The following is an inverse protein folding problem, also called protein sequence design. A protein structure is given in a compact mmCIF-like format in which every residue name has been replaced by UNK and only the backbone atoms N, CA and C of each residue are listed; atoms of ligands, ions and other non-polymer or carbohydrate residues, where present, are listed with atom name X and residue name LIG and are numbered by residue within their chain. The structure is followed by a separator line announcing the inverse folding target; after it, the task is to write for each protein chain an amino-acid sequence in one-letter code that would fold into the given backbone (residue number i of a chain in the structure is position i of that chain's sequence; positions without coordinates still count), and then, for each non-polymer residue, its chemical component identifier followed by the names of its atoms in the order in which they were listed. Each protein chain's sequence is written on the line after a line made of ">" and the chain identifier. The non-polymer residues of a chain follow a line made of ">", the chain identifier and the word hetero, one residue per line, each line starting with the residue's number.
data_IF_919446635863
#
_entry.id   IF_919446635863
#
_cell.length_a   1.000
_cell.length_b   1.000
_cell.length_c   1.000
_cell.angle_alpha   90.00
_cell.angle_beta   90.00
_cell.angle_gamma   90.00
#
_symmetry.space_group_name_H-M   'P 1'
#
loop_
_entity.id
_entity.type
_entity.pdbx_description
1 polymer ?
#
# COMPACT_ATOMS: atom_id res chain seq x y z
N UNK A 1 -6.88 7.05 22.21
CA UNK A 1 -7.14 6.22 20.96
C UNK A 1 -6.51 4.99 20.85
N UNK A 2 -6.96 4.00 20.34
CA UNK A 2 -6.16 2.89 20.84
C UNK A 2 -4.86 2.87 20.28
N UNK A 3 -3.73 2.84 20.72
CA UNK A 3 -2.05 2.35 20.27
C UNK A 3 -1.86 1.12 20.80
N UNK A 4 -0.73 0.65 20.17
CA UNK A 4 0.13 -0.13 20.02
C UNK A 4 1.31 -0.15 20.22
N UNK A 5 2.23 -0.47 20.96
CA UNK A 5 3.71 -0.34 21.12
C UNK A 5 4.41 -1.86 20.48
N UNK A 6 4.61 -0.88 19.36
CA UNK A 6 5.24 -2.23 18.29
C UNK A 6 6.64 -1.67 17.26
N UNK A 7 7.48 -2.81 17.87
CA UNK A 7 9.19 -2.25 16.55
C UNK A 7 9.47 -0.62 17.60
N UNK A 8 9.54 -1.00 18.86
CA UNK A 8 9.78 0.86 19.74
C UNK A 8 9.03 1.50 18.80
N UNK A 9 7.92 1.74 18.72
CA UNK A 9 6.89 2.96 17.90
C UNK A 9 5.41 2.91 18.73
N UNK A 10 5.08 3.51 18.87
CA UNK A 10 3.62 3.60 19.05
C UNK A 10 2.50 3.79 18.13
N UNK A 11 2.26 2.91 16.92
CA UNK A 11 1.27 2.98 16.18
C UNK A 11 -0.26 3.08 16.70
N UNK A 12 -0.80 4.15 16.13
CA UNK A 12 -1.86 4.01 16.19
C UNK A 12 -3.56 3.20 15.38
N UNK A 13 -4.26 2.41 15.82
CA UNK A 13 -4.90 1.76 14.82
C UNK A 13 -6.46 1.77 15.24
N UNK A 14 -7.40 1.46 14.17
CA UNK A 14 -8.78 1.33 14.55
C UNK A 14 -9.20 -0.25 14.32
N UNK A 15 -10.16 -0.84 14.82
CA UNK A 15 -10.53 -2.10 14.44
C UNK A 15 -11.94 -1.73 14.46
N UNK A 16 -12.54 -2.96 13.34
CA UNK A 16 -14.37 -2.55 13.31
C UNK A 16 -14.56 -3.99 13.10
N UNK A 17 -15.63 -4.89 13.19
CA UNK A 17 -16.03 -6.37 13.04
C UNK A 17 -15.92 -7.13 14.08
N UNK A 18 -15.77 -8.51 13.49
CA UNK A 18 -15.17 -9.68 14.23
C UNK A 18 -15.41 -10.30 13.72
N UNK A 19 -15.01 -10.71 12.63
CA UNK A 19 -14.62 -12.06 11.61
C UNK A 19 -13.12 -12.20 11.68
N UNK A 20 -12.61 -13.13 10.61
CA UNK A 20 -11.48 -13.65 10.41
C UNK A 20 -10.10 -11.98 10.38
N UNK A 21 -8.72 -11.69 11.00
CA UNK A 21 -8.44 -11.03 10.92
C UNK A 21 -7.87 -9.99 9.58
N UNK A 22 -8.45 -9.14 9.20
CA UNK A 22 -7.24 -8.36 8.01
C UNK A 22 -7.43 -7.08 8.33
N UNK A 23 -6.26 -6.84 8.00
CA UNK A 23 -4.92 -5.78 8.04
C UNK A 23 -4.71 -5.18 6.96
N UNK A 24 -5.04 -3.66 6.70
CA UNK A 24 -4.94 -2.65 5.59
C UNK A 24 -4.01 -1.67 5.67
N UNK A 25 -3.39 -1.72 4.88
CA UNK A 25 -1.89 -1.18 5.10
C UNK A 25 -2.02 -0.09 4.41
N UNK A 26 -2.06 1.41 3.96
CA UNK A 26 -2.36 2.84 3.58
C UNK A 26 -0.82 2.89 2.91
N UNK A 27 -1.13 3.56 1.61
CA UNK A 27 0.09 4.11 0.69
C UNK A 27 0.95 5.41 1.08
N UNK A 28 1.85 5.91 0.51
CA UNK A 28 2.41 7.07 0.68
C UNK A 28 1.16 8.24 0.79
N UNK A 29 1.79 9.26 1.96
CA UNK A 29 0.73 10.31 1.94
C UNK A 29 -0.60 10.40 2.28
N UNK A 30 -1.02 9.16 3.07
CA UNK A 30 -1.93 8.79 3.09
C UNK A 30 -1.92 8.36 5.23
N UNK A 31 -3.10 7.85 5.26
CA UNK A 31 -3.35 7.28 7.10
C UNK A 31 -4.59 6.44 6.65
N UNK A 32 -4.88 5.79 7.99
CA UNK A 32 -6.09 5.11 8.16
C UNK A 32 -7.52 5.66 7.59
N UNK A 33 -7.14 6.54 7.35
CA UNK A 33 -8.55 6.89 7.03
C UNK A 33 -8.90 6.83 5.39
N UNK A 34 -7.91 6.62 4.48
CA UNK A 34 -7.74 6.39 3.44
C UNK A 34 -9.02 4.89 2.84
N UNK A 35 -9.17 3.90 4.08
CA UNK A 35 -9.45 2.80 3.89
C UNK A 35 -11.27 3.29 4.08
N UNK A 36 -11.39 3.88 5.13
CA UNK A 36 -12.87 4.27 5.15
C UNK A 36 -13.99 3.98 4.63
N UNK A 37 -13.58 4.69 3.00
CA UNK A 37 -14.33 4.23 2.11
C UNK A 37 -14.97 2.66 1.60
N UNK A 38 -13.70 1.60 1.77
CA UNK A 38 -13.39 0.30 1.47
C UNK A 38 -14.32 -0.59 2.89
N UNK A 39 -14.18 -0.06 4.09
CA UNK A 39 -14.72 -0.72 5.16
C UNK A 39 -16.46 -0.08 5.64
N UNK A 40 -16.56 0.86 4.77
CA UNK A 40 -17.78 1.23 5.15
C UNK A 40 -18.61 0.17 3.55
N UNK A 41 -18.08 -0.06 2.59
CA UNK A 41 -19.00 -0.71 1.55
C UNK A 41 -19.12 -2.78 2.42
N UNK A 42 -18.76 -2.23 3.37
CA UNK A 42 -19.05 -3.87 4.70
C UNK A 42 -17.95 -5.12 4.18
N UNK A 43 -16.74 -4.06 4.72
CA UNK A 43 -15.55 -5.41 5.06
C UNK A 43 -15.92 -5.72 6.37
N UNK A 44 -16.51 -5.00 7.56
CA UNK A 44 -16.75 -5.62 9.14
C UNK A 44 -17.58 -6.84 9.22
N UNK A 45 -18.81 -6.91 7.92
CA UNK A 45 -19.85 -8.18 8.02
C UNK A 45 -19.27 -9.42 7.84
N UNK A 46 -17.62 -9.21 7.50
CA UNK A 46 -16.99 -10.78 7.15
C UNK A 46 -15.87 -10.75 8.02
N UNK A 47 -15.38 -9.64 8.02
CA UNK A 47 -13.34 -9.18 8.54
C UNK A 47 -13.81 -8.74 10.36
N UNK A 48 -12.66 -9.05 11.08
CA UNK A 48 -12.26 -7.98 12.05
C UNK A 48 -11.12 -7.24 11.50
N UNK A 49 -11.80 -6.25 10.79
CA UNK A 49 -10.57 -5.14 9.85
C UNK A 49 -9.41 -4.20 11.11
N UNK A 50 -8.71 -4.36 11.14
CA UNK A 50 -7.62 -3.84 11.37
C UNK A 50 -7.01 -2.68 10.48
N UNK A 51 -7.24 -1.33 10.59
CA UNK A 51 -6.43 -0.16 9.68
C UNK A 51 -5.54 0.78 10.73
N UNK A 52 -3.97 1.11 10.46
CA UNK A 52 -3.57 1.89 11.28
C UNK A 52 -2.62 2.69 10.53
N UNK A 53 -2.41 3.87 11.47
CA UNK A 53 -1.30 4.93 10.96
C UNK A 53 0.19 4.23 10.76
N UNK A 54 1.02 3.75 9.61
CA UNK A 54 2.55 4.07 9.46
C UNK A 54 3.32 4.50 10.34
N UNK A 55 4.63 4.59 11.11
CA UNK A 55 5.26 5.33 11.65
C UNK A 55 4.97 6.36 10.81
N UNK A 56 5.16 7.70 11.69
CA UNK A 56 5.37 8.76 11.35
C UNK A 56 4.08 9.71 10.98
N UNK A 57 2.98 8.71 10.07
CA UNK A 57 1.65 9.42 9.57
C UNK A 57 0.34 9.25 10.22
N UNK A 58 -0.22 10.61 10.08
CA UNK A 58 -1.77 10.27 10.67
C UNK A 58 -1.77 10.47 12.30
N UNK A 59 -2.23 9.57 13.05
CA UNK A 59 -2.17 9.69 14.56
C UNK A 59 -0.53 8.85 15.29
N UNK A 60 0.13 7.90 14.70
CA UNK A 60 1.07 7.59 15.52
C UNK A 60 2.34 8.11 15.41
N UNK A 61 3.13 7.78 16.36
CA UNK A 61 4.26 8.49 16.54
C UNK A 61 5.01 9.01 15.42
N UNK A 62 5.79 10.29 15.31
CA UNK A 62 6.30 10.91 14.61
C UNK A 62 7.99 10.44 15.34
N UNK A 63 8.39 9.35 14.89
CA UNK A 63 10.20 9.33 14.56
C UNK A 63 10.58 10.37 14.06
N UNK A 64 11.51 11.53 14.56
CA UNK A 64 12.55 11.93 13.43
C UNK A 64 13.55 10.75 12.92
N UNK A 65 13.31 11.25 11.79
CA UNK A 65 14.36 10.56 10.32
C UNK A 65 13.27 8.88 10.60
N UNK A 66 12.04 9.10 9.91
CA UNK A 66 11.25 8.66 9.74
C UNK A 66 11.70 6.77 9.27
N UNK A 67 12.85 6.36 9.01
CA UNK A 67 12.98 5.33 8.53
C UNK A 67 13.20 4.91 7.18
N UNK A 68 13.77 2.93 6.88
CA UNK A 68 13.27 2.51 5.84
C UNK A 68 11.67 2.17 5.74
N UNK A 69 11.33 1.62 3.91
CA UNK A 69 10.46 0.98 4.25
C UNK A 69 10.62 -0.84 5.09
N UNK A 70 11.55 -1.06 5.27
CA UNK A 70 12.36 -2.35 5.77
C UNK A 70 11.68 -2.20 7.55
N UNK A 71 12.18 -0.84 8.06
CA UNK A 71 11.19 -0.61 9.18
C UNK A 71 9.53 -0.86 9.20
N UNK A 72 8.89 -0.51 8.21
CA UNK A 72 7.48 -0.23 7.93
C UNK A 72 6.93 -1.58 8.07
N UNK A 73 7.96 -2.78 7.34
CA UNK A 73 8.07 -4.12 7.52
C UNK A 73 7.83 -4.39 8.79
N UNK A 74 8.74 -4.66 9.32
CA UNK A 74 8.75 -4.69 11.00
C UNK A 74 7.53 -4.05 11.59
N UNK A 75 7.41 -3.24 11.48
CA UNK A 75 6.12 -2.49 12.04
C UNK A 75 5.09 -3.33 11.70
N UNK A 76 4.58 -3.56 10.86
CA UNK A 76 3.48 -4.29 9.99
C UNK A 76 3.63 -5.89 10.89
N UNK A 77 4.75 -6.62 11.14
CA UNK A 77 5.00 -7.62 11.58
C UNK A 77 4.63 -7.89 13.02
N UNK A 78 4.88 -6.39 13.91
CA UNK A 78 4.76 -6.37 15.00
C UNK A 78 3.17 -6.30 15.62
N UNK A 79 2.90 -5.38 14.71
CA UNK A 79 1.43 -5.13 15.03
C UNK A 79 0.65 -6.61 14.76
N UNK A 80 0.83 -7.16 13.87
CA UNK A 80 -0.03 -8.23 13.44
C UNK A 80 0.40 -9.73 14.81
N UNK A 81 1.52 -9.29 15.69
CA UNK A 81 2.03 -10.64 16.00
C UNK A 81 1.15 -9.47 17.84
N UNK A 82 1.38 -8.21 18.42
CA UNK A 82 0.76 -7.53 19.43
C UNK A 82 -0.33 -7.96 19.50
N UNK A 83 -1.04 -7.74 18.28
CA UNK A 83 -2.76 -7.83 18.37
C UNK A 83 -2.98 -9.20 18.11
N UNK A 84 -2.42 -10.37 18.26
CA UNK A 84 -2.59 -11.71 18.10
C UNK A 84 -3.52 -12.15 16.91
N UNK A 85 -2.83 -11.43 15.69
CA UNK A 85 -3.72 -11.88 14.56
C UNK A 85 -2.85 -12.34 13.62
N UNK A 86 -1.83 -12.83 13.95
CA UNK A 86 -0.76 -13.95 13.31
C UNK A 86 -1.63 -15.01 12.90
N UNK A 87 -2.02 -15.76 11.46
CA UNK A 87 -1.44 -15.73 10.23
C UNK A 87 -2.58 -14.08 10.31
N UNK A 88 -2.44 -13.75 9.75
CA UNK A 88 -3.84 -12.43 9.24
C UNK A 88 -4.00 -12.52 7.54
N UNK A 89 -4.99 -12.04 6.71
CA UNK A 89 -5.33 -11.26 5.70
C UNK A 89 -4.67 -9.56 5.70
N UNK A 90 -3.93 -9.52 4.27
CA UNK A 90 -3.30 -8.42 4.53
C UNK A 90 -3.68 -8.33 3.19
N UNK A 91 -3.90 -6.65 3.03
CA UNK A 91 -4.19 -5.98 2.05
C UNK A 91 -3.43 -4.40 2.32
N UNK A 92 -2.90 -4.42 0.86
CA UNK A 92 -1.88 -2.81 0.97
C UNK A 92 -2.21 -2.18 -0.83
N UNK A 93 -1.95 -0.78 -0.14
CA UNK A 93 -1.85 -0.10 -1.63
C UNK A 93 -0.46 0.82 -1.95
N UNK A 94 -0.28 1.06 -2.91
CA UNK A 94 1.05 1.53 -3.32
C UNK A 94 1.90 1.02 -2.26
N UNK A 95 2.75 2.21 -1.85
CA UNK A 95 4.07 1.55 -0.97
C UNK A 95 3.47 1.30 0.05
N UNK A 96 2.14 0.94 0.70
CA UNK A 96 1.53 -0.22 1.74
C UNK A 96 1.69 -1.22 0.62
N UNK A 97 1.53 -1.25 -0.39
CA UNK A 97 1.60 -2.80 -0.94
C UNK A 97 3.03 -2.75 -0.89
N UNK A 98 4.10 -2.46 -1.24
CA UNK A 98 5.27 -3.01 -1.62
C UNK A 98 6.18 -3.44 -0.14
N UNK A 99 4.97 -2.62 1.24
CA UNK A 99 5.37 -3.25 2.55
C UNK A 99 4.96 -4.55 2.60
N UNK A 100 4.09 -4.80 2.33
CA UNK A 100 3.60 -6.09 2.25
C UNK A 100 3.86 -7.05 1.45
N UNK A 101 4.48 -6.79 0.39
CA UNK A 101 5.47 -7.59 -0.23
C UNK A 101 6.66 -7.98 0.02
N UNK A 102 7.44 -6.94 0.59
CA UNK A 102 9.19 -6.88 1.66
C UNK A 102 8.79 -7.44 3.10
N UNK A 103 7.85 -7.67 3.48
CA UNK A 103 7.54 -8.74 4.32
C UNK A 103 7.10 -10.00 4.51
N UNK A 104 6.27 -10.45 3.23
CA UNK A 104 6.19 -11.36 3.04
C UNK A 104 7.05 -12.62 2.35
N UNK A 105 8.00 -11.84 2.01
CA UNK A 105 9.43 -12.14 1.30
C UNK A 105 10.28 -12.77 2.68
N UNK A 106 10.21 -12.38 3.43
CA UNK A 106 10.83 -12.40 4.52
C UNK A 106 9.90 -13.52 6.20
N UNK A 107 8.74 -12.79 6.25
CA UNK A 107 8.01 -13.65 7.07
C UNK A 107 6.76 -13.76 6.57
N UNK A 108 6.88 -15.19 5.66
CA UNK A 108 5.16 -15.72 5.11
C UNK A 108 4.27 -16.48 5.88
N UNK A 109 4.91 -16.29 7.14
CA UNK A 109 3.76 -17.38 7.97
C UNK A 109 2.89 -16.25 8.76
N UNK A 110 3.26 -15.19 8.53
CA UNK A 110 2.04 -13.77 9.12
C UNK A 110 1.67 -13.73 8.87
N UNK A 111 1.23 -14.72 7.47
CA UNK A 111 -0.33 -14.11 6.21
C UNK A 111 -1.10 -15.46 5.64
N UNK A 112 -2.09 -15.42 5.68
CA UNK A 112 -2.98 -16.16 5.46
C UNK A 112 -3.76 -15.77 4.17
N UNK A 113 -3.40 -14.72 3.50
CA UNK A 113 -3.50 -14.28 2.41
C UNK A 113 -2.74 -12.79 2.17
N UNK A 114 -2.54 -12.84 1.12
CA UNK A 114 -1.39 -10.97 0.77
C UNK A 114 -3.04 -10.26 -0.71
N UNK A 115 -3.18 -9.39 -0.48
CA UNK A 115 -3.88 -8.18 -1.23
C UNK A 115 -3.00 -7.30 -1.61
N UNK A 116 -2.36 -6.96 -3.02
CA UNK A 116 -1.75 -5.74 -3.29
C UNK A 116 -2.30 -4.89 -4.43
N UNK A 117 -2.41 -3.68 -4.45
CA UNK A 117 -2.26 -2.94 -5.67
C UNK A 117 -1.22 -2.17 -5.84
N UNK A 118 -0.76 -2.37 -6.88
CA UNK A 118 0.50 -1.02 -7.63
C UNK A 118 1.27 -0.56 -6.91
N UNK A 119 2.31 -1.63 -6.21
CA UNK A 119 3.02 -1.48 -5.75
C UNK A 119 4.37 -0.40 -6.50
N UNK A 120 4.91 0.30 -5.48
CA UNK A 120 6.03 0.90 -6.86
C UNK A 120 6.99 0.36 -6.91
N UNK A 121 7.45 -0.99 -6.97
CA UNK A 121 8.68 -1.49 -6.92
C UNK A 121 9.35 -1.32 -8.24
N UNK A 122 9.48 0.00 -8.80
CA UNK A 122 10.68 0.16 -10.18
C UNK A 122 11.90 -1.07 -10.43
N UNK A 123 12.24 -1.49 -9.19
CA UNK A 123 13.65 -2.04 -8.86
C UNK A 123 13.23 -3.31 -9.61
N UNK A 124 12.12 -4.05 -9.35
CA UNK A 124 11.64 -5.13 -10.29
C UNK A 124 12.21 -5.25 -11.44
N UNK A 125 11.88 -3.89 -11.67
CA UNK A 125 12.16 -4.08 -13.72
C UNK A 125 12.82 -3.47 -14.03
N UNK A 126 14.24 -3.05 -13.48
CA UNK A 126 15.65 -2.65 -13.52
C UNK A 126 16.32 -3.08 -14.82
N UNK A 127 16.15 -4.08 -14.75
CA UNK A 127 16.72 -5.56 -15.87
C UNK A 127 16.08 -5.30 -17.10
N UNK A 128 14.74 -4.60 -17.18
CA UNK A 128 14.24 -4.19 -18.58
C UNK A 128 14.03 -2.69 -19.38
N UNK A 129 14.81 -2.30 -20.28
CA UNK A 129 15.58 -0.80 -20.46
C UNK A 129 14.02 -0.64 -21.30
N UNK A 130 12.85 -1.01 -21.75
CA UNK A 130 11.94 -0.67 -22.35
C UNK A 130 10.90 -0.37 -20.96
N UNK A 131 11.08 -0.91 -20.07
CA UNK A 131 10.22 -0.07 -18.81
C UNK A 131 10.42 0.52 -17.82
N UNK A 132 11.87 0.44 -17.83
CA UNK A 132 12.77 1.70 -17.62
C UNK A 132 11.99 3.33 -18.11
N UNK A 133 11.97 2.67 -19.51
CA UNK A 133 11.92 4.12 -20.56
C UNK A 133 9.98 4.44 -19.98
N UNK A 134 9.48 3.96 -19.59
CA UNK A 134 8.21 4.10 -19.25
C UNK A 134 8.26 4.85 -18.10
N UNK A 135 8.82 4.02 -17.08
CA UNK A 135 9.00 4.54 -15.81
C UNK A 135 9.85 6.60 -15.44
N UNK A 136 10.55 6.87 -16.31
CA UNK A 136 11.40 7.85 -16.22
C UNK A 136 10.38 9.34 -16.15
N UNK A 137 9.30 9.53 -16.67
CA UNK A 137 8.57 10.41 -16.53
C UNK A 137 8.37 11.05 -15.31
N UNK A 138 7.77 9.72 -14.65
CA UNK A 138 7.52 9.51 -13.29
C UNK A 138 8.08 9.31 -12.60
N UNK A 139 9.85 9.38 -12.47
CA UNK A 139 10.67 9.83 -12.07
C UNK A 139 11.23 11.38 -11.61
N UNK A 140 11.00 11.71 -12.90
CA UNK A 140 11.32 12.93 -13.10
C UNK A 140 10.28 13.91 -12.53
N UNK A 141 9.07 13.49 -12.15
CA UNK A 141 7.77 14.41 -11.82
C UNK A 141 8.53 14.05 -9.90
N UNK A 142 8.35 12.81 -9.74
CA UNK A 142 8.78 12.43 -8.25
C UNK A 142 9.98 13.75 -7.96
N UNK A 143 11.40 13.57 -8.43
CA UNK A 143 12.42 14.72 -8.22
C UNK A 143 11.25 16.42 -7.94
N UNK A 144 10.73 16.76 -9.00
CA UNK A 144 10.15 18.01 -8.82
C UNK A 144 9.29 17.90 -7.45
N UNK A 145 8.60 17.27 -6.89
CA UNK A 145 8.09 16.94 -5.89
C UNK A 145 8.59 17.18 -4.73
N UNK A 146 10.22 16.18 -4.89
CA UNK A 146 10.78 16.09 -3.45
C UNK A 146 11.65 17.95 -3.15
N UNK A 147 12.04 18.79 -4.82
CA UNK A 147 12.16 19.81 -4.47
C UNK A 147 11.46 20.99 -3.95
N UNK A 148 9.98 20.35 -4.26
CA UNK A 148 9.12 21.51 -3.20
C UNK A 148 8.79 20.96 -2.11
N UNK A 149 9.27 19.47 -1.19
CA UNK A 149 9.16 19.42 -0.05
C UNK A 149 10.72 20.06 0.72
N UNK A 150 11.33 19.89 -0.06
CA UNK A 150 12.90 20.22 0.82
C UNK A 150 12.91 21.83 1.15
N UNK A 151 11.78 22.43 -0.17
CA UNK A 151 11.66 23.91 0.85
C UNK A 151 10.43 24.25 1.51
N UNK A 152 9.97 23.01 1.91
CA UNK A 152 8.65 23.42 2.90
C UNK A 152 7.47 23.25 2.07
N UNK A 153 7.33 23.45 0.82
CA UNK A 153 6.17 24.08 -0.14
C UNK A 153 5.06 23.12 -0.03
N UNK A 154 4.85 22.46 1.09
CA UNK A 154 4.28 21.08 1.43
C UNK A 154 2.95 20.62 0.74
N UNK A 155 2.15 21.76 0.22
CA UNK A 155 0.83 21.87 -0.33
C UNK A 155 1.46 21.25 -2.04
N UNK A 156 1.98 22.63 -2.70
CA UNK A 156 2.48 22.24 -3.90
C UNK A 156 3.17 21.05 -3.80
N UNK A 157 3.77 20.57 -3.17
CA UNK A 157 4.53 19.16 -3.62
C UNK A 157 3.04 18.27 -3.45
N UNK A 158 2.39 18.11 -2.62
CA UNK A 158 1.54 17.01 -2.45
C UNK A 158 0.00 17.31 -3.53
N UNK A 159 0.12 18.41 -4.17
CA UNK A 159 -0.17 19.34 -5.33
C UNK A 159 0.34 18.32 -6.90
N UNK A 160 1.55 18.37 -6.56
CA UNK A 160 2.37 17.92 -7.90
C UNK A 160 2.34 16.40 -8.22
N UNK A 161 2.61 15.70 -6.76
CA UNK A 161 2.30 14.31 -6.62
C UNK A 161 0.98 13.90 -6.69
N UNK A 162 -0.01 13.92 -6.72
CA UNK A 162 -1.69 13.93 -6.93
C UNK A 162 -1.66 14.09 -8.70
N UNK A 163 -0.58 15.36 -9.08
CA UNK A 163 -1.40 15.20 -10.63
C UNK A 163 -0.57 14.94 -11.43
N UNK A 164 0.70 14.49 -11.16
CA UNK A 164 1.68 13.95 -11.86
C UNK A 164 2.56 12.72 -12.15
N UNK A 165 2.33 12.38 -10.60
CA UNK A 165 2.68 10.89 -10.29
C UNK A 165 1.65 9.78 -10.09
N UNK A 166 0.37 10.15 -8.81
CA UNK A 166 -0.25 9.04 -8.66
C UNK A 166 -1.72 8.91 -9.06
N UNK A 167 -2.26 10.07 -9.53
CA UNK A 167 -3.92 10.22 -9.87
C UNK A 167 -3.94 10.64 -11.50
N UNK A 168 -3.27 11.64 -11.63
CA UNK A 168 -3.34 12.43 -13.34
C UNK A 168 -3.48 13.87 -12.94
N UNK A 169 -3.56 14.46 -14.03
CA UNK A 169 -4.21 16.06 -13.96
C UNK A 169 -5.67 16.58 -13.84
N UNK A 170 -5.59 17.48 -12.92
CA UNK A 170 -6.85 18.04 -12.13
C UNK A 170 -7.41 17.22 -11.19
N UNK A 171 -6.96 15.88 -11.01
CA UNK A 171 -7.74 15.20 -9.41
C UNK A 171 -6.99 15.89 -8.25
N UNK A 172 -6.49 16.86 -8.06
CA UNK A 172 -6.30 17.30 -6.49
C UNK A 172 -7.17 18.46 -6.65
N UNK A 173 -7.81 18.78 -7.34
CA UNK A 173 -9.16 19.27 -6.71
C UNK A 173 -10.31 18.70 -7.10
N UNK A 174 -10.47 17.98 -7.36
CA UNK A 174 -11.80 16.78 -7.18
C UNK A 174 -10.94 15.77 -6.22
N UNK A 175 -10.43 15.69 -5.24
CA UNK A 175 -10.17 15.28 -4.29
C UNK A 175 -11.22 16.06 -3.17
N UNK A 176 -11.58 15.36 -2.22
CA UNK A 176 -12.29 15.66 -0.73
C UNK A 176 -11.05 16.24 0.23
N UNK A 177 -11.64 17.64 0.54
CA UNK A 177 -10.96 18.32 1.26
C UNK A 177 -9.94 18.04 2.36
N UNK A 178 -10.73 17.09 3.26
CA UNK A 178 -10.13 16.35 4.53
C UNK A 178 -9.07 15.15 3.51
N UNK A 179 -9.33 14.62 2.30
CA UNK A 179 -8.11 13.54 2.10
C UNK A 179 -6.34 14.70 1.23
N UNK A 180 -6.84 16.07 0.88
CA UNK A 180 -6.33 17.18 0.70
C UNK A 180 -5.49 17.35 1.66
N UNK A 181 -5.78 17.82 2.81
CA UNK A 181 -5.16 17.66 4.09
C UNK A 181 -4.46 16.78 4.64
N UNK A 182 -4.78 15.58 4.76
CA UNK A 182 -4.08 13.84 4.86
C UNK A 182 -2.56 14.15 4.23
N UNK A 183 -2.83 14.74 2.87
CA UNK A 183 -1.82 14.53 1.86
C UNK A 183 -0.35 15.72 2.16
N UNK A 184 -1.44 17.15 2.67
CA UNK A 184 -0.42 18.15 2.88
C UNK A 184 0.26 17.66 4.09
N UNK A 185 -0.36 17.48 5.28
CA UNK A 185 0.10 16.76 6.98
C UNK A 185 0.95 15.84 6.44
N UNK A 186 1.10 14.82 5.92
CA UNK A 186 1.74 13.81 5.72
C UNK A 186 2.98 14.10 4.57
N UNK A 187 3.35 15.27 4.09
CA UNK A 187 3.93 15.74 3.07
C UNK A 187 5.55 15.19 3.30
N UNK A 188 6.21 15.25 4.38
CA UNK A 188 7.30 15.52 4.65
C UNK A 188 7.41 13.59 5.10
N UNK A 189 6.68 12.93 5.38
CA UNK A 189 7.20 11.25 5.18
C UNK A 189 7.79 10.76 3.88
N UNK A 190 7.05 11.56 3.00
CA UNK A 190 7.48 11.21 1.65
C UNK A 190 8.78 11.39 1.17
N UNK A 191 9.37 12.28 1.63
CA UNK A 191 10.82 12.78 1.65
C UNK A 191 11.69 11.21 2.46
N UNK A 192 11.14 11.07 3.48
CA UNK A 192 11.68 10.10 4.40
C UNK A 192 11.64 8.53 3.59
N UNK A 193 10.25 8.33 2.97
CA UNK A 193 10.35 7.11 1.83
C UNK A 193 11.09 7.16 0.84
N UNK A 194 11.36 8.93 -0.16
CA UNK A 194 12.21 8.55 -1.21
C UNK A 194 14.10 8.64 -0.82
N UNK A 195 14.42 8.80 0.59
CA UNK A 195 15.84 8.91 0.85
C UNK A 195 15.90 7.74 1.05
N UNK A 196 15.19 6.53 1.26
CA UNK A 196 15.45 5.01 1.58
C UNK A 196 16.14 4.88 0.43
N UNK A 197 17.48 3.86 0.39
CA UNK A 197 18.08 3.84 -0.90
C UNK A 197 17.51 2.91 -1.94
N UNK A 198 17.04 1.75 -0.63
CA UNK A 198 15.99 0.19 -0.79
C UNK A 198 14.24 0.66 -1.24
N UNK A 199 14.01 1.69 -1.39
CA UNK A 199 12.76 2.01 -1.12
C UNK A 199 11.79 1.51 -2.50
N UNK A 200 12.26 0.97 -3.39
CA UNK A 200 11.91 0.44 -4.67
C UNK A 200 12.52 -1.14 -4.59
N UNK A 201 13.33 -1.63 -4.11
CA UNK A 201 13.87 -2.86 -4.09
C UNK A 201 12.98 -3.95 -3.56
N UNK A 202 13.19 -5.46 -3.83
CA UNK A 202 12.19 -6.35 -3.55
C UNK A 202 13.35 -7.05 -3.35
N UNK A 203 13.39 -8.19 -2.36
CA UNK A 203 14.07 -9.93 -1.92
C UNK A 203 13.29 -10.36 -3.38
N UNK A 204 13.50 -10.88 -4.29
CA UNK A 204 12.71 -11.77 -5.17
C UNK A 204 12.87 -12.72 -5.27
N UNK A 205 13.66 -13.70 -4.67
CA UNK A 205 13.78 -15.21 -4.19
C UNK A 205 13.12 -15.37 -3.32
N UNK A 206 13.47 -14.64 -1.95
CA UNK A 206 12.65 -14.95 -0.48
C UNK A 206 11.10 -14.41 -1.33
N UNK A 207 10.29 -13.67 -2.12
CA UNK A 207 9.18 -13.62 -3.07
C UNK A 207 8.82 -14.96 -3.39
N UNK A 208 10.02 -15.66 -4.32
CA UNK A 208 9.40 -16.94 -5.37
C UNK A 208 9.53 -17.88 -4.55
N UNK A 209 9.79 -17.78 -3.10
CA UNK A 209 9.84 -18.88 -2.31
C UNK A 209 8.55 -19.18 -1.38
N UNK A 210 8.10 -17.63 -1.28
CA UNK A 210 6.23 -17.11 -0.46
C UNK A 210 5.17 -18.79 -1.15
N UNK A 211 4.38 -19.45 -0.65
CA UNK A 211 3.72 -19.74 -0.91
C UNK A 211 1.82 -19.41 -0.93
N UNK A 212 1.82 -18.46 0.04
CA UNK A 212 0.93 -17.83 0.46
C UNK A 212 -0.04 -17.08 -0.72
N UNK A 213 -1.63 -17.38 -0.92
CA UNK A 213 -2.02 -17.15 -1.77
C UNK A 213 -1.97 -15.27 -1.87
N UNK A 214 -1.86 -14.54 -3.37
CA UNK A 214 -1.80 -13.57 -3.41
C UNK A 214 -2.67 -12.94 -4.57
N UNK A 215 -3.46 -12.04 -4.08
CA UNK A 215 -3.94 -11.10 -5.07
C UNK A 215 -3.50 -9.91 -5.84
N UNK A 216 -2.87 -10.07 -7.04
CA UNK A 216 -2.48 -8.75 -7.44
C UNK A 216 -3.35 -7.81 -8.40
N UNK A 217 -3.69 -6.62 -8.04
CA UNK A 217 -4.73 -6.13 -8.76
C UNK A 217 -3.79 -4.70 -9.29
N UNK A 218 -4.89 -4.13 -10.51
CA UNK A 218 -4.39 -2.98 -10.96
C UNK A 218 -5.60 -2.05 -11.70
N UNK A 219 -5.16 -0.54 -11.79
CA UNK A 219 -6.44 0.00 -12.34
C UNK A 219 -6.42 0.47 -13.68
N UNK A 220 -7.16 -0.18 -14.80
CA UNK A 220 -7.65 0.10 -15.77
C UNK A 220 -6.79 1.69 -16.79
N UNK A 221 -7.18 2.36 -15.75
CA UNK A 221 -6.62 4.08 -16.24
C UNK A 221 -5.18 4.52 -15.19
N UNK A 222 -4.73 3.79 -14.88
CA UNK A 222 -3.69 3.52 -14.22
C UNK A 222 -2.43 3.80 -15.33
N UNK A 223 -1.42 4.53 -14.73
CA UNK A 223 -0.11 4.60 -15.54
C UNK A 223 0.39 3.07 -15.89
N UNK A 224 0.91 2.83 -17.33
CA UNK A 224 0.83 1.76 -17.85
C UNK A 224 2.10 0.99 -17.23
N UNK A 225 3.38 1.64 -16.80
CA UNK A 225 4.26 0.96 -15.92
C UNK A 225 4.37 0.21 -14.70
N UNK A 226 2.70 0.65 -14.20
CA UNK A 226 2.58 -0.75 -13.20
C UNK A 226 2.04 -1.57 -13.70
N UNK A 227 1.52 -1.75 -14.98
CA UNK A 227 1.47 -3.56 -15.34
C UNK A 227 2.90 -4.19 -15.64
N UNK A 228 3.76 -3.36 -16.16
CA UNK A 228 5.09 -3.79 -16.04
C UNK A 228 5.51 -4.90 -14.78
N UNK A 229 5.43 -3.71 -13.72
CA UNK A 229 5.30 -4.18 -12.05
C UNK A 229 4.83 -5.41 -11.71
N UNK A 230 3.22 -5.18 -11.92
CA UNK A 230 2.16 -6.49 -11.85
C UNK A 230 2.63 -7.77 -12.77
N UNK A 231 3.27 -7.32 -13.89
CA UNK A 231 3.77 -8.95 -14.84
C UNK A 231 4.66 -9.24 -14.12
N UNK A 232 5.91 -8.39 -13.58
CA UNK A 232 7.09 -9.11 -13.11
C UNK A 232 6.95 -9.89 -11.42
N UNK A 233 6.12 -9.47 -10.73
CA UNK A 233 5.45 -9.71 -9.44
C UNK A 233 4.56 -11.40 -9.85
N UNK A 234 3.70 -10.99 -10.80
CA UNK A 234 2.89 -12.61 -11.32
C UNK A 234 3.75 -13.18 -11.75
N UNK A 235 4.97 -13.09 -12.62
CA UNK A 235 5.99 -14.25 -13.14
C UNK A 235 6.77 -14.92 -11.95
N UNK A 236 7.18 -14.18 -10.72
CA UNK A 236 7.54 -14.85 -9.45
C UNK A 236 6.64 -15.34 -8.19
N UNK A 237 5.91 -15.00 -8.23
CA UNK A 237 4.81 -15.47 -7.00
C UNK A 237 4.59 -16.57 -7.28
N UNK A 238 4.47 -17.64 -6.91
CA UNK A 238 3.76 -19.20 -7.13
C UNK A 238 2.19 -19.43 -7.08
N UNK A 239 1.88 -18.29 -6.51
CA UNK A 239 0.39 -18.67 -6.30
C UNK A 239 -0.56 -17.42 -6.56
N UNK A 240 -0.57 -16.93 -7.61
CA UNK A 240 -1.32 -15.58 -7.89
C UNK A 240 -2.47 -15.59 -8.52
N UNK A 241 -3.57 -14.28 -8.00
CA UNK A 241 -4.82 -14.31 -9.08
C UNK A 241 -4.20 -12.44 -9.23
N UNK A 242 -4.86 -12.21 -10.67
CA UNK A 242 -4.91 -10.65 -11.24
C UNK A 242 -6.41 -10.19 -11.15
N UNK A 243 -5.67 -9.46 -11.02
CA UNK A 243 -7.52 -8.60 -10.90
C UNK A 243 -7.17 -7.29 -11.47
N UNK A 244 -8.38 -6.59 -12.64
CA UNK A 244 -8.30 -5.02 -13.12
C UNK A 244 -9.63 -4.74 -12.83
N UNK A 245 -9.44 -3.32 -12.07
CA UNK A 245 -10.77 -2.35 -11.61
C UNK A 245 -10.98 -1.67 -12.91
N UNK A 246 -12.05 -1.91 -13.60
CA UNK A 246 -12.33 -1.02 -14.44
C UNK A 246 -12.89 -0.01 -14.61
N UNK A 247 -12.34 0.83 -15.37
CA UNK A 247 -11.98 2.12 -15.42
C UNK A 247 -11.69 2.85 -13.38
N UNK A 248 -11.03 2.35 -13.22
CA UNK A 248 -10.78 2.83 -11.28
C UNK A 248 -8.89 3.38 -12.18
N UNK A 249 -8.16 4.06 -11.81
CA UNK A 249 -6.87 4.48 -11.11
C UNK A 249 -6.14 3.71 -9.90
N UNK A 250 -4.91 4.46 -9.38
CA UNK A 250 -4.10 4.01 -8.21
C UNK A 250 -4.81 3.61 -7.13
N UNK A 251 -6.20 4.20 -6.39
CA UNK A 251 -6.95 4.08 -5.09
C UNK A 251 -8.17 3.73 -5.31
N UNK A 252 -8.56 2.62 -5.95
CA UNK A 252 -9.31 1.91 -6.19
C UNK A 252 -10.57 1.61 -5.12
N UNK A 253 -9.60 1.65 -3.68
CA UNK A 253 -10.44 0.91 -2.39
C UNK A 253 -10.87 2.68 -1.98
N UNK A 254 -10.46 3.74 -2.51
CA UNK A 254 -11.50 5.17 -2.08
C UNK A 254 -12.38 4.86 -3.48
N UNK A 255 -12.12 5.04 -4.44
CA UNK A 255 -12.81 5.83 -5.70
C UNK A 255 -14.04 4.29 -5.98
N UNK A 256 -13.55 3.04 -6.00
CA UNK A 256 -14.68 1.85 -7.02
C UNK A 256 -14.81 1.21 -5.56
N UNK A 257 -15.26 1.16 -3.72
CA UNK A 257 -14.91 0.65 -2.58
C UNK A 257 -15.86 -0.72 -2.47
N UNK A 258 -17.01 -0.64 -3.74
CA UNK A 258 -17.84 -2.04 -3.12
C UNK A 258 -17.45 -2.61 -4.55
N UNK A 259 -16.74 -2.53 -5.16
CA UNK A 259 -16.10 -3.60 -5.98
C UNK A 259 -14.79 -3.83 -5.72
N UNK A 260 -13.94 -2.97 -4.73
CA UNK A 260 -12.80 -3.45 -4.34
C UNK A 260 -12.52 -4.59 -3.15
N UNK A 261 -14.17 -4.35 -2.14
CA UNK A 261 -14.50 -5.29 -1.24
C UNK A 261 -14.77 -6.60 -1.98
N UNK A 262 -15.46 -6.42 -3.08
CA UNK A 262 -15.86 -7.76 -3.72
C UNK A 262 -15.21 -8.35 -3.98
N UNK A 263 -14.06 -8.13 -4.91
CA UNK A 263 -12.94 -8.53 -5.23
C UNK A 263 -11.93 -8.96 -4.35
N UNK A 264 -11.56 -8.93 -3.24
CA UNK A 264 -11.35 -9.28 -2.16
C UNK A 264 -11.76 -10.34 -1.18
N UNK A 265 -12.87 -10.00 -1.18
CA UNK A 265 -14.14 -11.07 -0.28
C UNK A 265 -13.71 -12.24 -1.27
N UNK A 266 -14.11 -12.27 -2.43
CA UNK A 266 -13.71 -13.36 -3.60
C UNK A 266 -12.75 -14.21 -3.35
N UNK A 267 -11.75 -13.13 -3.45
CA UNK A 267 -10.00 -13.79 -3.47
C UNK A 267 -10.06 -14.90 -1.98
N UNK A 268 -10.24 -14.35 -0.91
CA UNK A 268 -10.11 -14.63 0.30
C UNK A 268 -11.42 -15.99 0.90
N UNK A 269 -12.04 -15.96 0.15
CA UNK A 269 -13.40 -16.91 0.13
C UNK A 269 -12.56 -18.00 0.67
N UNK A 270 -12.51 -19.50 1.11
CA UNK A 270 -11.74 -20.40 0.68
C UNK A 270 -12.52 -21.14 -0.35
N UNK A 271 -11.69 -21.86 -1.30
CA UNK A 271 -12.45 -22.91 -2.26
C UNK A 271 -13.37 -23.35 -2.03
N UNK A 272 -14.60 -23.37 -2.09
CA UNK A 272 -15.65 -23.78 -2.15
C UNK A 272 -14.93 -25.31 -2.46
N UNK A 273 -14.60 -26.73 -1.43
CA UNK A 273 -14.04 -27.79 -1.57
C UNK A 273 -15.02 -28.72 -2.64
N UNK A 274 -14.45 -29.04 -3.50
CA UNK A 274 -15.61 -29.90 -4.03
C UNK A 274 -15.60 -31.61 -3.65
N UNK A 275 -16.69 -31.51 -3.44
CA UNK A 275 -17.11 -33.37 -2.71
C UNK A 275 -16.51 -34.19 -4.03
#
# INVERSE_FOLDING_TARGET
>A
MPQVHANNVNLFYETVGDGEPLVLVHGSWNDHTSWQPAIEADFRASFTVVSYDRRGHGESEKVPGQGTRRQDEDDLAALIEELGHAPAHVAGNSFGASVVLGLAARRPELFRSITVHEPPLVGVVADDPESLAQVQPTMISCDAVMDHLHKGEDEQGARLFVEEVALGPGMWDQLPAALRETFVTNAQTWLDEQTDPSWAELDVDGLAACTVPVLLSRGSVSPNWFSKVMDRLAATLPHTQRHTFEGAGHIPHITHPQEYRAALAEFIRPASGGQ
#
